data_IF_849797711572
#
_entry.id   IF_849797711572
#
_cell.length_a   1.000
_cell.length_b   1.000
_cell.length_c   1.000
_cell.angle_alpha   90.00
_cell.angle_beta   90.00
_cell.angle_gamma   90.00
#
_symmetry.space_group_name_H-M   'P 1'
#
loop_
_entity.id
_entity.type
_entity.pdbx_description
1 polymer ?
#
# COMPACT_ATOMS: atom_id res chain seq x y z
N UNK A 1 58.44 25.90 -37.04
CA UNK A 1 59.53 26.21 -36.61
C UNK A 1 59.37 27.51 -35.83
N UNK A 2 60.14 27.54 -34.32
CA UNK A 2 60.86 26.41 -33.39
C UNK A 2 59.74 26.34 -32.33
N UNK A 3 59.89 24.54 -31.40
CA UNK A 3 60.88 24.24 -30.80
C UNK A 3 60.35 24.29 -29.02
N UNK A 4 59.66 23.37 -28.39
CA UNK A 4 60.07 22.37 -27.20
C UNK A 4 60.60 23.38 -25.94
N UNK A 5 60.04 22.45 -24.94
CA UNK A 5 60.72 22.29 -23.24
C UNK A 5 59.60 21.41 -22.84
N UNK A 6 59.66 20.20 -22.94
CA UNK A 6 60.29 18.83 -21.83
C UNK A 6 60.76 19.46 -20.85
N UNK A 7 59.58 18.69 -19.80
CA UNK A 7 60.50 18.11 -17.91
C UNK A 7 59.46 16.78 -18.39
N UNK A 8 61.10 15.76 -18.06
CA UNK A 8 60.87 14.28 -17.77
C UNK A 8 60.38 14.71 -16.01
N UNK A 9 59.80 13.64 -14.98
CA UNK A 9 59.51 12.47 -14.83
C UNK A 9 60.69 11.61 -13.76
N UNK A 10 60.33 11.18 -12.93
CA UNK A 10 60.21 10.28 -11.36
C UNK A 10 59.57 10.42 -10.54
N UNK A 11 58.75 8.77 -10.76
CA UNK A 11 59.15 7.55 -10.67
C UNK A 11 60.02 7.18 -8.89
N UNK A 12 58.71 6.10 -8.33
CA UNK A 12 58.81 5.48 -7.14
C UNK A 12 58.18 5.46 -6.27
N UNK A 13 57.92 4.57 -5.26
CA UNK A 13 56.98 3.75 -5.74
C UNK A 13 56.69 2.64 -4.47
N UNK A 14 55.56 1.66 -4.65
CA UNK A 14 55.08 0.92 -3.84
C UNK A 14 55.00 1.06 -2.31
N UNK A 15 53.72 0.50 -1.29
CA UNK A 15 54.04 -0.60 -0.02
C UNK A 15 52.71 -1.27 -0.44
N UNK A 16 52.55 -2.08 -0.31
CA UNK A 16 51.49 -3.46 -0.09
C UNK A 16 51.58 -3.98 1.71
N UNK A 17 50.53 -4.31 1.64
CA UNK A 17 50.48 -4.99 3.06
C UNK A 17 48.95 -4.49 3.90
N UNK A 18 48.02 -5.29 4.37
CA UNK A 18 48.05 -6.03 4.24
C UNK A 18 47.09 -6.86 5.53
N UNK A 19 45.97 -6.81 5.29
CA UNK A 19 44.79 -8.05 6.19
C UNK A 19 44.46 -7.03 7.80
N UNK A 20 43.36 -6.71 7.74
CA UNK A 20 42.44 -7.02 9.25
C UNK A 20 40.92 -7.44 8.64
N UNK A 21 40.39 -8.25 8.66
CA UNK A 21 39.46 -8.47 8.50
C UNK A 21 38.22 -8.49 9.71
N UNK A 22 37.54 -7.63 9.60
CA UNK A 22 36.46 -7.27 10.65
C UNK A 22 35.17 -7.56 9.96
N UNK A 23 34.63 -8.95 10.33
CA UNK A 23 33.15 -9.04 10.37
C UNK A 23 32.35 -7.95 10.54
N UNK A 24 31.35 -7.06 9.95
CA UNK A 24 30.60 -6.58 11.14
C UNK A 24 29.19 -7.11 9.86
N UNK A 25 28.61 -7.95 10.59
CA UNK A 25 27.08 -8.50 10.39
C UNK A 25 25.82 -7.18 10.19
N UNK A 26 25.62 -7.11 8.75
CA UNK A 26 24.43 -6.68 8.42
C UNK A 26 23.31 -6.87 9.26
N UNK A 27 22.13 -6.58 9.79
CA UNK A 27 21.42 -7.11 10.40
C UNK A 27 20.33 -7.01 9.07
N UNK A 28 19.81 -8.09 8.65
CA UNK A 28 19.02 -8.38 7.40
C UNK A 28 17.42 -7.80 7.83
N UNK A 29 16.60 -7.12 7.17
CA UNK A 29 15.33 -6.80 7.34
C UNK A 29 14.45 -7.22 7.95
N UNK A 30 14.37 -7.32 8.98
CA UNK A 30 13.20 -7.82 10.27
C UNK A 30 12.01 -7.63 9.42
N UNK A 31 11.46 -8.90 9.08
CA UNK A 31 10.04 -8.92 8.35
C UNK A 31 8.96 -8.24 9.48
N UNK A 32 8.99 -7.30 9.65
CA UNK A 32 8.14 -6.65 10.51
C UNK A 32 6.82 -6.19 9.86
N UNK A 33 6.41 -6.87 8.72
CA UNK A 33 5.27 -6.77 8.18
C UNK A 33 3.50 -7.33 8.70
N UNK A 34 4.02 -7.94 9.94
CA UNK A 34 3.01 -8.66 10.37
C UNK A 34 2.04 -8.11 11.79
N UNK A 35 3.00 -7.27 12.35
CA UNK A 35 2.98 -6.35 13.48
C UNK A 35 1.93 -4.83 13.54
N UNK A 36 2.06 -4.18 12.31
CA UNK A 36 1.40 -3.01 12.09
C UNK A 36 0.15 -3.17 11.98
N UNK A 37 -0.23 -4.28 11.07
CA UNK A 37 -1.76 -4.72 10.47
C UNK A 37 -2.69 -5.19 12.02
N UNK A 38 -2.23 -5.82 12.88
CA UNK A 38 -2.97 -6.11 13.89
C UNK A 38 -3.02 -4.72 15.12
N UNK A 39 -2.34 -3.91 15.12
CA UNK A 39 -2.27 -2.84 15.96
C UNK A 39 -3.25 -1.79 15.05
N UNK A 40 -3.15 -1.82 13.95
CA UNK A 40 -4.59 -1.28 13.42
C UNK A 40 -5.78 -1.28 13.27
N UNK A 41 -5.63 -2.99 13.41
CA UNK A 41 -7.56 -3.24 13.46
C UNK A 41 -7.87 -3.06 14.79
N UNK A 42 -7.28 -3.37 15.76
CA UNK A 42 -7.24 -2.75 17.40
C UNK A 42 -7.71 -1.52 17.23
N UNK A 43 -7.45 -0.52 17.03
CA UNK A 43 -7.96 0.70 16.56
C UNK A 43 -9.31 1.10 16.12
N UNK A 44 -9.10 0.73 14.92
CA UNK A 44 -10.44 0.55 14.15
C UNK A 44 -12.02 0.12 15.11
N UNK A 45 -11.25 -0.99 15.78
CA UNK A 45 -12.56 -1.81 16.45
C UNK A 45 -12.87 -0.84 17.57
N UNK A 46 -11.83 -0.24 18.53
CA UNK A 46 -12.12 0.77 19.28
C UNK A 46 -12.93 2.10 18.94
N UNK A 47 -12.13 2.62 17.99
CA UNK A 47 -12.64 3.81 17.18
C UNK A 47 -14.70 3.68 16.35
N UNK A 48 -14.78 2.25 16.03
CA UNK A 48 -15.94 1.99 15.48
C UNK A 48 -17.29 1.43 17.00
N UNK A 49 -16.42 1.07 18.20
CA UNK A 49 -17.40 1.16 19.31
C UNK A 49 -17.73 2.24 19.88
N UNK A 50 -17.03 3.30 19.87
CA UNK A 50 -17.26 5.01 19.63
C UNK A 50 -18.52 5.92 19.30
N UNK A 51 -18.70 5.32 18.15
CA UNK A 51 -19.64 5.80 17.30
C UNK A 51 -20.99 5.41 17.88
N UNK A 52 -21.80 6.28 19.01
CA UNK A 52 -22.85 5.99 19.58
C UNK A 52 -23.99 5.55 18.64
N UNK A 53 -24.00 5.65 16.83
CA UNK A 53 -24.77 5.79 16.13
C UNK A 53 -24.81 4.30 15.69
N UNK A 54 -23.76 3.65 15.56
CA UNK A 54 -23.48 2.62 15.20
C UNK A 54 -24.06 1.52 16.27
N UNK A 55 -24.21 1.51 17.41
CA UNK A 55 -24.90 0.80 18.45
C UNK A 55 -26.17 0.27 18.00
N UNK A 56 -26.74 0.63 17.61
CA UNK A 56 -27.94 0.68 16.73
C UNK A 56 -28.47 0.30 15.70
N UNK A 57 -27.12 0.68 14.42
CA UNK A 57 -26.97 0.85 13.26
C UNK A 57 -27.35 -0.43 12.25
N UNK A 58 -27.63 -0.76 11.36
CA UNK A 58 -27.95 -1.97 10.52
C UNK A 58 -26.39 -2.34 10.33
N UNK A 59 -26.63 -3.46 9.67
CA UNK A 59 -25.13 -4.44 8.97
C UNK A 59 -24.59 -3.57 7.86
N UNK A 60 -25.34 -2.99 7.08
CA UNK A 60 -25.08 -2.17 6.24
C UNK A 60 -24.08 -0.97 6.66
N UNK A 61 -24.85 -0.31 7.71
CA UNK A 61 -24.00 1.43 8.42
C UNK A 61 -23.28 1.00 8.86
N UNK A 62 -23.10 -0.21 9.48
CA UNK A 62 -22.02 -0.38 10.14
C UNK A 62 -20.87 -0.86 9.21
N UNK A 63 -20.91 -1.52 7.92
CA UNK A 63 -20.16 -1.89 6.62
C UNK A 63 -19.52 -0.35 6.12
N UNK A 64 -20.66 0.46 6.13
CA UNK A 64 -20.39 1.62 5.44
C UNK A 64 -18.84 2.57 6.37
N UNK A 65 -19.95 2.86 7.80
CA UNK A 65 -18.98 3.31 8.73
C UNK A 65 -17.56 2.56 8.74
N UNK A 66 -17.30 1.44 8.58
CA UNK A 66 -15.98 0.81 8.86
C UNK A 66 -14.67 1.12 7.59
N UNK A 67 -15.98 1.31 6.01
CA UNK A 67 -15.37 1.88 4.98
C UNK A 67 -14.42 3.60 4.96
N UNK A 68 -15.62 3.80 6.21
CA UNK A 68 -15.08 5.76 6.03
C UNK A 68 -14.03 5.51 7.09
N UNK A 69 -14.01 5.00 8.08
CA UNK A 69 -13.09 4.95 8.98
C UNK A 69 -11.67 4.74 8.59
N UNK A 70 -11.80 3.54 7.79
CA UNK A 70 -10.23 3.66 6.88
C UNK A 70 -9.59 4.10 6.22
N UNK A 71 -10.98 4.72 5.08
CA UNK A 71 -10.48 5.98 5.01
C UNK A 71 -9.87 7.39 5.25
N UNK A 72 -10.35 7.72 6.55
CA UNK A 72 -9.84 8.49 7.17
C UNK A 72 -9.08 8.43 8.24
N UNK A 73 -8.35 7.03 8.37
CA UNK A 73 -6.98 6.62 9.34
C UNK A 73 -6.09 6.83 8.34
N UNK A 74 -6.26 7.17 6.83
CA UNK A 74 -5.23 7.39 6.19
C UNK A 74 -5.33 8.58 5.12
N UNK A 75 -6.01 9.22 5.72
CA UNK A 75 -6.27 10.97 5.50
C UNK A 75 -5.61 11.70 5.79
N UNK A 76 -4.69 12.45 5.20
CA UNK A 76 -4.22 13.93 5.61
C UNK A 76 -4.73 14.52 5.89
N UNK A 77 -4.17 15.79 6.66
CA UNK A 77 -4.41 17.29 6.87
C UNK A 77 -5.64 17.46 6.31
N UNK A 78 -5.86 17.43 4.58
CA UNK A 78 -6.68 18.07 3.63
C UNK A 78 -7.71 17.00 3.66
N UNK A 79 -7.62 15.95 4.22
CA UNK A 79 -8.88 15.30 4.23
C UNK A 79 -8.76 14.65 3.14
N UNK A 80 -7.53 14.03 2.48
CA UNK A 80 -7.99 13.29 1.19
C UNK A 80 -6.51 12.30 0.94
N UNK A 81 -6.69 11.40 0.46
CA UNK A 81 -6.04 10.09 0.56
C UNK A 81 -5.33 9.96 -0.67
N UNK A 82 -3.49 9.51 -0.66
CA UNK A 82 -3.17 9.78 -2.25
C UNK A 82 -3.74 8.47 -2.86
N UNK A 83 -3.59 8.64 -4.19
CA UNK A 83 -3.99 7.18 -4.89
C UNK A 83 -3.09 6.42 -4.54
N UNK A 84 -1.96 5.98 -4.50
CA UNK A 84 -1.02 5.44 -3.99
C UNK A 84 -1.34 4.75 -2.68
N UNK A 85 -1.60 5.46 -1.70
CA UNK A 85 -2.22 4.80 -0.46
C UNK A 85 -3.57 4.32 -0.37
N UNK A 86 -4.37 4.73 -1.52
CA UNK A 86 -5.77 4.17 -1.59
C UNK A 86 -5.48 2.90 -2.15
N UNK A 87 -4.70 2.65 -3.35
CA UNK A 87 -4.54 1.25 -4.09
C UNK A 87 -3.58 0.27 -2.79
N UNK A 88 -2.58 0.41 -1.67
CA UNK A 88 -2.30 -0.20 -0.82
C UNK A 88 -3.47 -0.40 0.18
N UNK A 89 -4.03 0.58 0.63
CA UNK A 89 -5.55 -0.27 1.63
C UNK A 89 -6.11 -1.10 0.97
N UNK A 90 -6.66 -0.67 -0.55
CA UNK A 90 -8.13 -1.81 -1.24
C UNK A 90 -7.06 -3.33 -1.44
N UNK A 91 -5.97 -3.02 -1.96
CA UNK A 91 -5.32 -4.60 -1.59
C UNK A 91 -5.06 -5.11 -0.56
N UNK A 92 -4.98 -4.14 0.60
CA UNK A 92 -4.93 -4.91 1.80
C UNK A 92 -6.53 -5.46 2.69
N UNK A 93 -7.18 -4.72 2.62
CA UNK A 93 -8.38 -4.87 2.77
C UNK A 93 -9.48 -5.62 1.97
N UNK A 94 -8.98 -5.35 0.49
CA UNK A 94 -9.80 -6.87 -0.10
C UNK A 94 -9.30 -7.91 -0.83
N UNK A 95 -8.31 -8.56 0.10
CA UNK A 95 -7.60 -9.80 -0.23
C UNK A 95 -8.21 -10.87 -0.76
N UNK A 96 -9.67 -11.01 -0.05
CA UNK A 96 -10.61 -12.27 -0.31
C UNK A 96 -11.27 -12.31 -1.79
N UNK A 97 -11.91 -11.21 -1.82
CA UNK A 97 -12.79 -10.81 -3.28
C UNK A 97 -11.99 -10.54 -3.92
N UNK A 98 -10.49 -10.10 -4.42
CA UNK A 98 -9.84 -9.84 -5.39
C UNK A 98 -9.12 -10.97 -6.12
N UNK A 99 -9.29 -12.28 -4.50
CA UNK A 99 -8.48 -13.52 -5.30
C UNK A 99 -8.56 -14.14 -6.51
N UNK A 100 -7.88 -14.28 -7.27
CA UNK A 100 -8.09 -14.72 -8.74
C UNK A 100 -8.86 -13.76 -9.40
N UNK A 101 -9.10 -12.79 -9.43
CA UNK A 101 -9.79 -11.60 -10.06
C UNK A 101 -8.56 -10.76 -10.72
N UNK A 102 -7.61 -11.47 -10.77
CA UNK A 102 -5.98 -10.33 -11.09
C UNK A 102 -5.92 -9.95 -12.65
N UNK A 103 -6.32 -11.38 -13.29
CA UNK A 103 -6.21 -11.33 -14.94
C UNK A 103 -7.67 -10.35 -15.18
N UNK A 104 -8.76 -10.03 -14.69
CA UNK A 104 -10.10 -9.68 -15.50
C UNK A 104 -9.36 -8.28 -15.71
N UNK A 105 -9.64 -7.69 -17.09
CA UNK A 105 -9.44 -6.53 -17.73
C UNK A 105 -9.98 -5.36 -16.60
N UNK A 106 -11.26 -5.39 -16.31
CA UNK A 106 -11.53 -4.09 -14.99
C UNK A 106 -10.69 -4.42 -14.18
N UNK A 107 -10.14 -5.47 -13.12
CA UNK A 107 -9.50 -5.61 -12.02
C UNK A 107 -8.11 -4.22 -12.41
N UNK A 108 -7.68 -4.86 -13.45
CA UNK A 108 -6.43 -4.07 -13.83
C UNK A 108 -6.78 -2.88 -14.37
N UNK A 109 -7.73 -1.91 -14.57
CA UNK A 109 -8.15 -0.78 -15.10
C UNK A 109 -8.07 0.01 -13.79
N UNK A 110 -8.95 -0.77 -12.76
CA UNK A 110 -9.00 0.31 -11.28
C UNK A 110 -7.61 -0.14 -10.50
N UNK A 111 -6.77 -0.81 -10.60
CA UNK A 111 -5.57 -0.79 -10.14
C UNK A 111 -4.59 0.12 -10.74
N UNK A 112 -4.76 0.10 -12.34
CA UNK A 112 -3.87 0.99 -13.21
C UNK A 112 -4.12 2.75 -13.21
N UNK A 113 -5.96 2.97 -12.92
CA UNK A 113 -5.73 4.37 -12.26
C UNK A 113 -5.59 4.89 -10.45
N UNK A 114 -5.28 3.80 -10.07
CA UNK A 114 -5.29 3.57 -8.77
C UNK A 114 -3.40 4.13 -8.42
N UNK A 115 -2.78 3.46 -9.58
CA UNK A 115 -1.48 3.27 -9.79
C UNK A 115 -0.93 4.47 -10.46
N UNK A 116 -1.92 5.56 -11.29
CA UNK A 116 -1.25 6.84 -12.49
C UNK A 116 -1.64 7.84 -11.28
N UNK A 117 -0.61 8.35 -11.38
CA UNK A 117 -0.41 9.94 -10.40
C UNK A 117 -0.62 9.66 -9.39
N UNK A 118 0.33 8.51 -8.18
CA UNK A 118 -0.03 8.17 -7.24
C UNK A 118 0.22 9.52 -5.91
N UNK A 119 0.63 10.28 -6.49
CA UNK A 119 0.53 11.69 -5.47
C UNK A 119 -0.62 12.02 -5.29
N UNK A 120 -1.71 12.25 -6.63
CA UNK A 120 -2.98 12.90 -6.69
C UNK A 120 -3.62 12.22 -5.55
N UNK A 121 -4.22 13.41 -5.01
CA UNK A 121 -4.94 13.17 -3.37
C UNK A 121 -6.87 12.97 -3.70
N UNK A 122 -7.12 12.33 -3.75
CA UNK A 122 -8.38 11.31 -3.79
C UNK A 122 -9.56 11.58 -2.36
N UNK A 123 -10.88 12.34 -2.94
CA UNK A 123 -11.75 12.17 -2.00
C UNK A 123 -12.56 10.97 -1.59
N UNK A 124 -13.23 11.16 -0.59
CA UNK A 124 -14.32 9.88 0.21
C UNK A 124 -14.88 9.54 -0.99
N UNK A 125 -15.77 10.24 -2.11
CA UNK A 125 -16.36 9.72 -2.98
C UNK A 125 -16.21 8.85 -3.87
N UNK A 126 -14.45 9.47 -4.46
CA UNK A 126 -13.65 8.55 -5.38
C UNK A 126 -13.17 7.33 -4.23
N UNK A 127 -12.98 7.36 -3.44
CA UNK A 127 -12.34 6.20 -2.32
C UNK A 127 -13.42 4.83 -2.37
N UNK A 128 -14.87 5.47 -2.19
CA UNK A 128 -16.04 4.65 -2.34
C UNK A 128 -16.11 4.21 -3.71
N UNK A 129 -16.10 4.90 -5.29
CA UNK A 129 -16.64 4.49 -6.56
C UNK A 129 -15.57 3.06 -6.25
N UNK A 130 -14.18 3.05 -5.80
CA UNK A 130 -13.28 2.19 -6.09
C UNK A 130 -13.93 1.18 -5.01
N UNK A 131 -14.10 0.92 -3.98
CA UNK A 131 -14.95 0.35 -3.68
C UNK A 131 -15.85 -0.59 -3.67
N UNK A 132 -16.65 -0.13 -4.95
CA UNK A 132 -17.63 -0.49 -5.47
C UNK A 132 -17.51 -0.79 -6.48
N UNK A 133 -16.71 -0.59 -7.64
CA UNK A 133 -15.68 -1.48 -8.84
C UNK A 133 -14.95 -2.57 -8.17
N UNK A 134 -14.69 -2.68 -7.27
CA UNK A 134 -13.80 -3.84 -6.77
C UNK A 134 -14.54 -4.88 -6.02
N UNK A 135 -15.46 -4.20 -5.44
CA UNK A 135 -16.91 -5.45 -5.28
C UNK A 135 -17.88 -6.18 -6.78
N UNK A 136 -17.82 -5.18 -7.05
CA UNK A 136 -18.76 -5.24 -8.80
C UNK A 136 -17.53 -6.57 -9.80
N UNK A 137 -16.28 -6.64 -9.17
CA UNK A 137 -15.20 -7.45 -10.35
C UNK A 137 -14.85 -8.50 -9.29
N UNK A 138 -15.22 -8.69 -8.06
CA UNK A 138 -15.02 -9.63 -7.41
C UNK A 138 -16.11 -10.77 -8.01
N UNK A 139 -16.16 -12.27 -7.17
CA UNK A 139 -17.05 -13.44 -7.09
C UNK A 139 -18.55 -13.41 -6.41
N UNK A 140 -18.24 -12.22 -5.48
CA UNK A 140 -19.12 -12.19 -4.40
C UNK A 140 -20.57 -12.01 -4.78
N UNK A 141 -21.11 -11.59 -5.58
CA UNK A 141 -22.92 -11.97 -6.21
C UNK A 141 -22.53 -13.45 -6.63
N UNK A 142 -22.01 -13.76 -7.52
CA UNK A 142 -22.42 -15.11 -7.84
C UNK A 142 -21.86 -15.92 -6.49
N UNK A 143 -20.99 -15.89 -5.50
CA UNK A 143 -21.24 -16.64 -4.36
C UNK A 143 -22.51 -16.19 -3.40
N UNK A 144 -23.02 -15.37 -3.04
CA UNK A 144 -24.31 -15.48 -2.69
C UNK A 144 -25.29 -15.71 -3.60
N UNK A 145 -25.26 -15.73 -4.63
CA UNK A 145 -26.45 -16.65 -5.48
C UNK A 145 -26.79 -17.91 -5.43
N UNK A 146 -25.42 -18.64 -5.31
CA UNK A 146 -24.82 -20.16 -5.24
C UNK A 146 -25.29 -20.03 -4.03
N UNK A 147 -25.48 -19.83 -2.77
CA UNK A 147 -25.43 -19.86 -1.19
C UNK A 147 -26.96 -19.75 -1.39
N UNK A 148 -27.59 -18.66 -1.80
CA UNK A 148 -29.19 -18.65 -2.00
C UNK A 148 -30.30 -19.86 -2.76
N UNK A 149 -29.64 -21.01 -3.35
CA UNK A 149 -30.21 -22.02 -3.98
C UNK A 149 -29.55 -23.34 -2.82
N UNK A 150 -29.17 -23.40 -1.94
CA UNK A 150 -29.12 -24.03 -0.49
C UNK A 150 -30.27 -23.63 -0.10
#
# INVERSE_FOLDING_TARGET
MPVAKRSQSTEAQLNMGGSASSSQEIPGPKTEANSTSKKKSAALSKQLSSIKALARGSDLEKAVATAVLVFYNAAGPDGRVSKGDAREILLAQFQTFTRGQESKPSYKEILADLGKDGDRRIAMEDFMLFIVGLTVTSDLLAEIQEARKQ
#
